data_IF_502934116336
#
_entry.id   IF_502934116336
#
_cell.length_a   1.000
_cell.length_b   1.000
_cell.length_c   1.000
_cell.angle_alpha   90.00
_cell.angle_beta   90.00
_cell.angle_gamma   90.00
#
_symmetry.space_group_name_H-M   'P 1'
#
loop_
_entity.id
_entity.type
_entity.pdbx_description
1 polymer ?
#
# COMPACT_ATOMS: atom_id res chain seq x y z
N UNK A 1 -37.75 -51.06 -42.44
CA UNK A 1 -39.03 -50.33 -42.01
C UNK A 1 -38.72 -50.17 -40.54
N UNK A 2 -37.93 -48.68 -39.85
CA UNK A 2 -38.42 -47.92 -39.02
C UNK A 2 -37.48 -48.60 -37.86
N UNK A 3 -36.11 -47.78 -37.18
CA UNK A 3 -36.20 -46.30 -37.16
C UNK A 3 -37.02 -46.01 -35.74
N UNK A 4 -36.54 -45.82 -34.49
CA UNK A 4 -36.52 -44.65 -33.40
C UNK A 4 -35.59 -44.73 -31.92
N UNK A 5 -34.77 -44.02 -31.82
CA UNK A 5 -34.78 -42.75 -31.09
C UNK A 5 -34.83 -43.19 -29.51
N UNK A 6 -33.92 -42.89 -29.13
CA UNK A 6 -33.96 -42.50 -27.32
C UNK A 6 -32.34 -42.37 -27.11
N UNK A 7 -31.96 -40.85 -27.45
CA UNK A 7 -32.22 -39.43 -26.39
C UNK A 7 -31.26 -39.57 -25.72
N UNK A 8 -29.83 -39.31 -26.59
CA UNK A 8 -29.25 -37.84 -25.58
C UNK A 8 -29.04 -37.13 -24.49
N UNK A 9 -28.73 -37.76 -23.20
CA UNK A 9 -28.72 -36.74 -22.19
C UNK A 9 -27.18 -36.66 -21.49
N UNK A 10 -26.80 -36.30 -22.00
CA UNK A 10 -24.91 -36.12 -20.85
C UNK A 10 -25.14 -34.95 -20.52
N UNK A 11 -25.26 -35.02 -19.15
CA UNK A 11 -25.04 -33.94 -17.89
C UNK A 11 -23.59 -33.00 -17.86
N UNK A 12 -23.68 -31.96 -19.29
CA UNK A 12 -22.84 -31.12 -18.92
C UNK A 12 -22.77 -30.50 -17.83
N UNK A 13 -22.13 -30.95 -16.59
CA UNK A 13 -22.12 -29.82 -15.44
C UNK A 13 -20.75 -29.17 -15.94
N UNK A 14 -21.19 -27.56 -16.25
CA UNK A 14 -20.57 -26.73 -16.27
C UNK A 14 -20.36 -26.13 -14.82
N UNK A 15 -19.15 -25.94 -14.53
CA UNK A 15 -18.44 -25.78 -13.55
C UNK A 15 -18.11 -24.40 -13.52
N UNK A 16 -18.94 -23.37 -12.80
CA UNK A 16 -18.89 -22.32 -12.22
C UNK A 16 -17.85 -22.18 -11.37
N UNK A 17 -16.81 -21.55 -11.90
CA UNK A 17 -15.34 -21.09 -11.16
C UNK A 17 -15.75 -19.83 -10.58
N UNK A 18 -16.60 -19.77 -9.78
CA UNK A 18 -16.84 -18.38 -9.09
C UNK A 18 -15.22 -17.95 -8.16
N UNK A 19 -14.81 -17.10 -8.78
CA UNK A 19 -13.83 -16.38 -7.84
C UNK A 19 -13.84 -15.60 -7.01
N UNK A 20 -13.70 -15.94 -5.75
CA UNK A 20 -14.14 -15.61 -4.55
C UNK A 20 -12.95 -14.49 -4.86
N UNK A 21 -13.33 -13.13 -4.83
CA UNK A 21 -12.82 -11.78 -4.74
C UNK A 21 -12.33 -12.05 -3.19
N UNK A 22 -10.92 -12.03 -2.97
CA UNK A 22 -10.13 -12.75 -1.76
C UNK A 22 -10.20 -11.22 -1.04
N UNK A 23 -11.38 -11.26 0.26
CA UNK A 23 -11.16 -10.20 1.14
C UNK A 23 -9.56 -9.77 1.48
N UNK A 24 -9.22 -8.92 0.72
CA UNK A 24 -7.77 -8.82 1.79
C UNK A 24 -8.04 -8.00 3.20
N UNK A 25 -6.96 -8.83 3.46
CA UNK A 25 -6.96 -8.18 4.89
C UNK A 25 -7.34 -6.22 4.91
N UNK A 26 -8.22 -5.56 5.79
CA UNK A 26 -8.12 -4.62 6.27
C UNK A 26 -6.94 -3.74 6.53
N UNK A 27 -6.43 -3.22 5.14
CA UNK A 27 -5.21 -2.14 5.14
C UNK A 27 -5.60 -0.69 6.46
N UNK A 28 -4.69 -1.76 7.34
CA UNK A 28 -4.67 -0.76 8.52
C UNK A 28 -4.32 0.65 8.06
N UNK A 29 -5.24 1.41 8.40
CA UNK A 29 -5.46 3.04 8.29
C UNK A 29 -4.22 3.86 7.96
N UNK A 30 -3.66 4.34 6.72
CA UNK A 30 -2.04 4.29 7.27
C UNK A 30 -2.41 5.92 7.67
N UNK A 31 -3.44 6.53 7.97
CA UNK A 31 -3.38 7.63 9.07
C UNK A 31 -3.51 7.33 10.36
N UNK A 32 -4.23 5.94 10.84
CA UNK A 32 -3.95 5.62 12.58
C UNK A 32 -2.91 5.20 13.02
N UNK A 33 -1.88 4.94 12.07
CA UNK A 33 -0.41 4.31 12.10
C UNK A 33 0.29 5.44 12.37
N UNK A 34 0.12 6.65 11.38
CA UNK A 34 1.09 7.86 11.36
C UNK A 34 0.61 8.55 12.43
N UNK A 35 -0.53 8.62 13.41
CA UNK A 35 -1.17 9.23 14.68
C UNK A 35 -0.27 8.44 15.75
N UNK A 36 -0.35 6.89 15.71
CA UNK A 36 0.52 6.47 16.57
C UNK A 36 1.81 6.49 17.14
N UNK A 37 2.27 6.47 15.73
CA UNK A 37 3.73 6.90 15.79
C UNK A 37 4.42 8.33 16.16
N UNK A 38 3.00 9.53 15.18
CA UNK A 38 3.84 10.60 16.10
C UNK A 38 3.36 11.07 17.25
N UNK A 39 2.13 10.67 17.88
CA UNK A 39 2.21 11.00 19.50
C UNK A 39 3.23 9.97 20.63
N UNK A 40 3.88 8.89 20.01
CA UNK A 40 4.77 8.20 20.61
C UNK A 40 6.25 8.78 20.28
N UNK A 41 6.30 9.62 19.55
CA UNK A 41 7.54 9.88 19.09
C UNK A 41 7.87 11.48 20.02
N UNK A 42 6.70 12.09 20.12
CA UNK A 42 6.94 13.23 20.87
C UNK A 42 6.66 12.96 22.43
N UNK A 43 6.30 11.62 22.66
CA UNK A 43 5.98 11.18 24.17
C UNK A 43 7.39 10.98 24.40
N UNK A 44 8.26 10.48 23.66
CA UNK A 44 9.14 9.40 24.24
C UNK A 44 10.48 10.60 24.07
N UNK A 45 10.51 11.68 23.23
CA UNK A 45 11.11 12.85 23.18
C UNK A 45 11.20 13.75 24.71
N UNK A 46 9.72 14.02 24.85
CA UNK A 46 9.45 14.37 26.00
C UNK A 46 9.80 13.31 27.40
N UNK A 47 10.08 12.11 27.00
CA UNK A 47 9.95 11.38 28.51
C UNK A 47 11.74 11.39 28.72
N UNK A 48 12.37 11.14 27.73
CA UNK A 48 13.90 11.54 27.79
C UNK A 48 14.53 12.84 27.58
N UNK A 49 13.65 13.94 27.80
CA UNK A 49 14.67 15.10 28.08
C UNK A 49 14.61 15.71 29.38
N UNK A 50 15.93 14.79 29.84
CA UNK A 50 16.64 15.14 30.78
C UNK A 50 17.26 16.59 30.83
N UNK A 51 16.57 17.35 31.76
CA UNK A 51 17.35 19.06 31.77
C UNK A 51 18.53 19.08 32.52
N UNK A 52 19.06 17.99 33.11
CA UNK A 52 20.04 17.66 34.11
C UNK A 52 21.47 16.61 33.03
N UNK A 53 21.09 16.69 32.36
CA UNK A 53 22.13 15.75 31.46
C UNK A 53 22.74 16.05 30.29
N UNK A 54 23.29 16.85 30.28
CA UNK A 54 23.95 17.31 29.00
C UNK A 54 25.74 17.25 29.06
N UNK A 55 26.15 16.80 29.46
CA UNK A 55 27.34 16.06 29.89
C UNK A 55 27.25 14.95 30.57
N UNK A 56 27.52 13.21 29.68
CA UNK A 56 28.60 13.01 29.56
C UNK A 56 28.35 11.44 29.20
N UNK A 57 28.79 11.65 27.72
CA UNK A 57 29.27 10.46 26.98
C UNK A 57 30.34 9.57 27.83
N UNK A 58 29.52 8.83 28.79
CA UNK A 58 30.06 7.55 28.79
C UNK A 58 29.95 6.47 28.33
N UNK A 59 30.67 5.90 27.50
CA UNK A 59 30.96 4.71 26.93
C UNK A 59 31.39 3.96 28.12
N UNK A 60 29.32 3.10 28.92
CA UNK A 60 29.59 2.28 29.51
C UNK A 60 29.63 0.96 28.65
N UNK A 61 30.52 0.05 28.14
CA UNK A 61 30.13 -0.79 27.67
C UNK A 61 29.68 -2.13 28.86
N UNK A 62 27.99 -2.05 28.46
CA UNK A 62 27.42 -3.11 29.32
C UNK A 62 26.71 -4.45 28.26
N UNK A 63 27.75 -5.20 28.44
CA UNK A 63 27.61 -6.84 28.05
C UNK A 63 25.85 -6.97 28.24
N UNK A 64 25.53 -7.38 27.58
CA UNK A 64 24.21 -7.67 27.12
C UNK A 64 23.96 -8.95 26.17
N UNK A 65 23.75 -9.69 26.27
CA UNK A 65 23.72 -11.06 24.88
C UNK A 65 22.76 -10.60 23.86
N UNK A 66 23.24 -9.60 22.98
CA UNK A 66 22.44 -8.75 22.02
C UNK A 66 22.44 -9.54 20.42
N UNK A 67 21.36 -10.17 20.41
CA UNK A 67 21.26 -10.28 18.25
C UNK A 67 21.54 -9.18 18.23
N UNK A 68 22.03 -9.29 17.11
CA UNK A 68 22.99 -8.34 16.05
C UNK A 68 20.95 -7.38 15.57
N UNK A 69 21.61 -6.10 15.48
CA UNK A 69 20.17 -4.82 15.63
C UNK A 69 19.31 -5.22 14.69
N UNK A 70 19.49 -5.80 13.41
CA UNK A 70 18.86 -6.33 13.05
C UNK A 70 17.40 -7.39 12.93
N UNK A 71 17.97 -8.28 14.35
CA UNK A 71 17.36 -9.48 14.78
C UNK A 71 16.50 -8.74 15.90
N UNK A 72 16.56 -7.47 16.82
CA UNK A 72 16.23 -7.15 17.65
C UNK A 72 14.59 -6.30 17.60
N UNK A 73 13.79 -6.75 17.87
CA UNK A 73 12.51 -6.56 17.86
C UNK A 73 12.58 -5.07 18.32
N UNK A 74 11.68 -3.73 17.38
CA UNK A 74 11.29 -3.00 18.07
C UNK A 74 11.10 -2.87 19.41
N UNK A 75 11.37 -1.74 20.30
CA UNK A 75 10.48 -1.51 21.77
C UNK A 75 9.18 -1.00 21.69
N UNK A 76 7.83 -1.97 21.65
CA UNK A 76 6.69 -1.45 22.12
C UNK A 76 6.49 -0.07 23.24
N UNK A 77 7.28 -0.06 23.86
CA UNK A 77 7.39 0.95 24.97
C UNK A 77 7.29 2.38 24.07
N UNK A 78 5.73 2.93 24.81
CA UNK A 78 5.44 4.68 24.96
C UNK A 78 4.89 5.17 26.20
N UNK A 79 5.70 6.60 26.56
CA UNK A 79 5.06 7.01 27.77
C UNK A 79 3.42 6.69 27.90
N UNK A 80 2.92 6.89 28.94
CA UNK A 80 1.87 6.74 29.25
C UNK A 80 1.22 8.52 29.12
N UNK A 81 -0.01 8.93 28.43
CA UNK A 81 -0.64 10.01 28.81
C UNK A 81 -0.94 10.62 29.89
N UNK A 82 -0.88 11.82 30.14
CA UNK A 82 -1.33 12.53 31.10
C UNK A 82 0.19 12.97 32.05
N UNK A 83 1.59 12.45 31.78
CA UNK A 83 2.94 13.08 32.25
C UNK A 83 3.04 14.71 31.95
N UNK A 84 2.58 15.29 30.66
CA UNK A 84 2.57 16.73 30.59
C UNK A 84 1.28 17.09 29.69
N UNK A 85 0.74 18.19 30.71
CA UNK A 85 -0.95 18.53 29.94
C UNK A 85 -0.71 19.28 28.58
N UNK A 86 0.43 20.13 28.45
CA UNK A 86 0.65 20.88 27.68
C UNK A 86 0.75 20.04 26.35
N UNK A 87 1.96 19.13 26.50
CA UNK A 87 2.23 18.38 25.27
C UNK A 87 1.28 17.40 25.01
N UNK A 88 -0.13 16.58 25.49
CA UNK A 88 -0.78 16.11 24.97
C UNK A 88 -2.19 16.80 24.88
N UNK A 89 -2.49 18.45 25.29
CA UNK A 89 -3.17 19.39 24.74
C UNK A 89 -2.09 19.49 23.11
N UNK A 90 -1.09 19.50 23.22
CA UNK A 90 -0.54 20.35 21.21
C UNK A 90 -0.99 18.61 20.88
N UNK A 91 -0.65 17.65 21.44
CA UNK A 91 -0.68 16.15 19.92
C UNK A 91 -2.57 16.30 20.04
N UNK A 92 -3.30 16.72 20.84
CA UNK A 92 -5.01 16.74 20.42
C UNK A 92 -5.42 17.58 19.57
N UNK A 93 -4.61 19.08 19.81
CA UNK A 93 -4.97 20.04 18.89
C UNK A 93 -4.37 19.79 17.40
N UNK A 94 -2.93 19.56 17.20
CA UNK A 94 -2.11 18.94 15.78
C UNK A 94 -3.26 17.83 15.44
N UNK A 95 -3.34 16.99 15.78
CA UNK A 95 -3.97 15.51 15.42
C UNK A 95 -5.28 16.06 14.93
N UNK A 96 -6.14 16.98 15.89
CA UNK A 96 -7.33 17.42 15.25
C UNK A 96 -7.37 18.27 14.03
N UNK A 97 -6.35 18.98 13.74
CA UNK A 97 -6.37 20.16 12.81
C UNK A 97 -5.95 19.08 11.33
N UNK A 98 -4.94 18.11 11.55
CA UNK A 98 -4.72 17.11 10.73
C UNK A 98 -5.85 16.50 10.40
N UNK A 99 -6.94 15.94 11.04
CA UNK A 99 -7.78 15.17 10.55
C UNK A 99 -9.05 16.25 10.11
N UNK A 100 -9.57 17.27 10.19
CA UNK A 100 -10.30 18.43 9.72
C UNK A 100 -9.96 18.88 8.57
N UNK A 101 -8.25 19.20 8.50
CA UNK A 101 -7.56 19.47 7.32
C UNK A 101 -8.54 19.09 5.61
N UNK A 102 -9.05 20.02 5.39
CA UNK A 102 -9.67 19.47 3.89
C UNK A 102 -8.42 19.10 2.61
N UNK A 103 -8.14 17.94 2.26
CA UNK A 103 -7.03 17.73 1.43
C UNK A 103 -7.15 18.77 0.23
N UNK A 104 -6.33 19.35 0.04
CA UNK A 104 -6.31 19.44 -1.40
C UNK A 104 -6.78 18.58 -2.36
N UNK A 105 -8.12 19.44 -3.37
CA UNK A 105 -7.95 18.27 -4.01
C UNK A 105 -7.10 18.16 -5.42
N UNK A 106 -6.20 17.82 -5.22
CA UNK A 106 -4.92 17.54 -6.64
C UNK A 106 -6.15 17.15 -7.90
N UNK A 107 -6.14 18.49 -8.74
CA UNK A 107 -6.76 17.82 -10.28
C UNK A 107 -5.48 17.12 -10.60
N UNK A 108 -6.00 15.74 -11.64
CA UNK A 108 -5.57 14.78 -12.08
C UNK A 108 -4.51 15.37 -13.23
N UNK A 109 -3.15 15.12 -13.18
CA UNK A 109 -2.59 15.28 -13.81
C UNK A 109 -2.37 15.09 -15.80
N UNK A 110 -3.79 14.46 -16.06
CA UNK A 110 -4.11 13.75 -17.09
C UNK A 110 -5.25 14.83 -17.56
N UNK A 111 -5.34 15.82 -18.46
CA UNK A 111 -6.59 16.20 -19.01
C UNK A 111 -7.89 15.34 -19.59
N UNK A 112 -8.84 15.80 -19.55
CA UNK A 112 -9.63 14.93 -20.38
C UNK A 112 -9.21 14.16 -21.42
N UNK A 113 -8.98 14.90 -22.71
CA UNK A 113 -8.71 14.00 -23.99
C UNK A 113 -7.60 13.51 -23.95
N UNK A 114 -6.78 13.32 -23.34
CA UNK A 114 -5.71 12.48 -22.67
C UNK A 114 -6.62 10.98 -21.80
N UNK A 115 -7.74 10.98 -21.28
CA UNK A 115 -7.85 9.69 -20.63
C UNK A 115 -8.86 9.62 -21.33
N UNK A 116 -9.35 10.32 -22.74
CA UNK A 116 -10.31 9.74 -23.65
C UNK A 116 -9.17 8.68 -24.71
N UNK A 117 -8.15 9.34 -25.43
CA UNK A 117 -6.95 8.63 -26.07
C UNK A 117 -6.64 7.39 -25.01
N UNK A 118 -5.91 7.72 -23.84
CA UNK A 118 -5.70 6.31 -23.40
C UNK A 118 -6.73 5.28 -22.36
N UNK A 119 -8.05 5.99 -22.91
CA UNK A 119 -9.09 4.63 -22.92
C UNK A 119 -9.83 3.79 -24.25
N UNK A 120 -9.45 5.08 -25.44
CA UNK A 120 -9.46 4.38 -27.06
C UNK A 120 -8.15 3.56 -26.99
N UNK A 121 -6.80 4.14 -27.13
CA UNK A 121 -5.80 3.19 -27.10
C UNK A 121 -6.03 1.80 -26.44
N UNK A 122 -6.72 1.61 -24.52
CA UNK A 122 -6.56 0.55 -24.08
C UNK A 122 -7.55 -0.89 -24.79
N UNK A 123 -8.97 0.01 -25.29
CA UNK A 123 -9.63 -0.80 -25.97
C UNK A 123 -9.38 -1.32 -27.74
N UNK A 124 -8.16 -0.71 -28.22
CA UNK A 124 -8.13 -1.11 -29.34
C UNK A 124 -7.40 -2.38 -29.29
N UNK A 125 -7.72 -3.48 -30.44
CA UNK A 125 -7.19 -4.31 -30.58
C UNK A 125 -6.42 -4.74 -31.63
N UNK A 126 -5.74 -4.02 -32.43
CA UNK A 126 -5.47 -4.39 -33.28
C UNK A 126 -3.71 -3.74 -32.92
N UNK A 127 -3.67 -3.25 -32.45
CA UNK A 127 -2.21 -2.68 -31.06
C UNK A 127 -2.27 -4.05 -29.74
N UNK A 128 -0.77 -4.22 -29.88
CA UNK A 128 -0.18 -4.42 -28.52
C UNK A 128 0.93 -3.59 -28.09
N UNK A 129 0.83 -3.53 -26.49
CA UNK A 129 1.75 -2.53 -25.58
C UNK A 129 1.75 -3.25 -24.57
N UNK A 130 3.53 -3.55 -24.71
CA UNK A 130 4.56 -4.05 -23.78
C UNK A 130 5.27 -3.53 -23.04
N UNK A 131 6.06 -3.73 -22.16
CA UNK A 131 6.94 -2.82 -21.23
C UNK A 131 8.11 -3.01 -22.28
N UNK A 132 9.29 -2.43 -22.27
CA UNK A 132 10.10 -2.87 -23.22
C UNK A 132 11.19 -3.71 -22.29
N UNK A 133 12.08 -4.71 -22.79
CA UNK A 133 12.75 -5.41 -22.18
C UNK A 133 14.02 -4.64 -21.61
N UNK A 134 14.45 -3.13 -22.33
CA UNK A 134 15.66 -2.63 -21.57
C UNK A 134 14.62 -1.70 -20.71
N UNK A 135 14.88 -1.22 -19.50
CA UNK A 135 13.60 -0.38 -18.97
C UNK A 135 14.07 1.33 -19.62
N UNK A 136 12.51 1.67 -19.53
CA UNK A 136 12.50 3.16 -19.65
C UNK A 136 11.89 3.46 -20.44
N UNK A 137 11.08 2.34 -21.50
CA UNK A 137 10.54 2.13 -22.87
C UNK A 137 9.25 1.37 -22.46
N UNK A 138 8.50 1.49 -23.88
CA UNK A 138 7.03 1.34 -23.89
C UNK A 138 7.30 0.67 -25.31
N UNK A 139 7.16 -0.42 -25.76
CA UNK A 139 7.03 -0.98 -27.02
C UNK A 139 5.53 -1.05 -27.37
N UNK A 140 4.74 -0.83 -28.63
CA UNK A 140 3.85 -0.70 -30.09
C UNK A 140 3.60 -1.45 -30.49
N UNK A 141 3.25 -2.16 -31.20
CA UNK A 141 3.14 -2.59 -32.15
C UNK A 141 1.48 -3.64 -32.34
N UNK A 142 1.50 -3.41 -33.79
CA UNK A 142 0.25 -4.55 -34.38
C UNK A 142 0.90 -5.35 -33.85
N UNK A 143 -1.12 -5.60 -33.59
CA UNK A 143 -0.94 -7.32 -32.58
C UNK A 143 -1.22 -8.72 -34.30
N UNK A 144 -1.35 -8.45 -35.23
CA UNK A 144 -0.61 -9.48 -36.19
C UNK A 144 0.48 -9.81 -36.32
N UNK A 145 1.34 -8.65 -37.01
CA UNK A 145 2.52 -9.04 -37.18
C UNK A 145 3.21 -9.50 -35.63
N UNK A 146 2.74 -9.06 -34.40
CA UNK A 146 3.25 -9.70 -33.42
C UNK A 146 2.59 -10.87 -33.22
N UNK A 147 1.95 -11.75 -33.09
CA UNK A 147 1.19 -12.84 -33.52
C UNK A 147 2.20 -13.34 -34.29
N UNK A 148 2.22 -13.12 -35.47
CA UNK A 148 2.73 -13.94 -36.50
C UNK A 148 4.41 -14.11 -36.70
N UNK A 149 5.20 -13.66 -35.53
CA UNK A 149 6.21 -13.74 -35.69
C UNK A 149 7.04 -14.63 -34.37
N UNK A 150 5.61 -15.31 -33.48
CA UNK A 150 5.79 -15.83 -32.48
C UNK A 150 5.27 -17.12 -32.78
N UNK A 151 4.85 -17.44 -34.44
CA UNK A 151 3.78 -18.59 -34.50
C UNK A 151 4.55 -19.74 -35.41
#
# INVERSE_FOLDING_TARGET
MRGSSGSLLQLSQEGKIERKRGQGRPRRNWMDNFKEWFCRRLRLAEFFCDPENTETDNDADHSRTTLPDFLRKPSPFTPDSGRDIALDTYIKAVTTAIMTQRQKVVSPNLILDEKTALKELKTNTDIIIKPADKGGAVVVMNTTEYTTEFT
#
